data_IF_607576650428
#
_entry.id   IF_607576650428
#
_cell.length_a   1.000
_cell.length_b   1.000
_cell.length_c   1.000
_cell.angle_alpha   90.00
_cell.angle_beta   90.00
_cell.angle_gamma   90.00
#
_symmetry.space_group_name_H-M   'P 1'
#
loop_
_entity.id
_entity.type
_entity.pdbx_description
1 polymer ?
#
# COMPACT_ATOMS: atom_id res chain seq x y z
N UNK A 1 -31.29 -1.40 1.23
CA UNK A 1 -30.05 -2.87 1.89
C UNK A 1 -30.01 -2.42 3.51
N UNK A 2 -30.22 -3.19 4.05
CA UNK A 2 -30.17 -3.20 5.57
C UNK A 2 -28.53 -2.75 5.67
N UNK A 3 -27.84 -2.34 6.54
CA UNK A 3 -26.72 -1.54 6.75
C UNK A 3 -25.74 -1.92 7.56
N UNK A 4 -24.99 -3.18 6.57
CA UNK A 4 -24.47 -4.13 7.36
C UNK A 4 -22.92 -3.49 8.35
N UNK A 5 -23.34 -3.82 9.25
CA UNK A 5 -22.29 -2.93 10.08
C UNK A 5 -21.34 -3.97 10.74
N UNK A 6 -20.39 -3.97 10.25
CA UNK A 6 -18.81 -4.81 10.77
C UNK A 6 -18.56 -4.14 12.04
N UNK A 7 -18.08 -5.12 13.40
CA UNK A 7 -17.68 -4.73 14.35
C UNK A 7 -16.14 -3.47 14.19
N UNK A 8 -16.56 -3.30 15.42
CA UNK A 8 -14.71 -2.15 15.81
C UNK A 8 -13.66 -2.79 15.54
N UNK A 9 -12.80 -1.94 15.70
CA UNK A 9 -11.17 -2.43 15.26
C UNK A 9 -10.93 -2.75 16.71
N UNK A 10 -11.03 -2.05 17.91
CA UNK A 10 -11.10 -2.32 19.22
C UNK A 10 -11.42 -3.52 19.60
N UNK A 11 -13.28 -4.27 19.72
CA UNK A 11 -13.01 -5.14 19.20
C UNK A 11 -12.50 -6.56 18.41
N UNK A 12 -12.34 -6.22 17.45
CA UNK A 12 -11.50 -7.43 17.40
C UNK A 12 -9.75 -7.39 17.49
N UNK A 13 -9.40 -6.07 17.92
CA UNK A 13 -8.22 -6.27 18.68
C UNK A 13 -8.30 -7.36 20.31
N UNK A 14 -9.50 -6.77 20.71
CA UNK A 14 -9.22 -7.59 21.99
C UNK A 14 -9.51 -9.42 21.45
N UNK A 15 -10.22 -9.39 20.82
CA UNK A 15 -10.65 -10.78 20.32
C UNK A 15 -8.91 -11.76 19.93
N UNK A 16 -8.22 -10.84 18.80
CA UNK A 16 -7.20 -11.40 18.60
C UNK A 16 -6.14 -11.50 19.88
N UNK A 17 -6.22 -10.68 20.63
CA UNK A 17 -5.05 -10.61 21.74
C UNK A 17 -5.31 -11.68 22.57
N UNK A 18 -6.33 -12.23 22.59
CA UNK A 18 -6.74 -13.14 22.88
C UNK A 18 -6.51 -14.74 22.32
N UNK A 19 -6.06 -14.47 21.09
CA UNK A 19 -6.00 -16.05 20.26
C UNK A 19 -6.90 -16.57 19.77
N UNK A 20 -7.61 -15.33 19.39
CA UNK A 20 -9.38 -15.41 18.57
C UNK A 20 -8.84 -15.10 17.12
N UNK A 21 -9.82 -16.09 15.98
CA UNK A 21 -9.27 -15.75 14.61
C UNK A 21 -10.40 -14.20 15.03
N UNK A 22 -9.82 -13.38 13.63
CA UNK A 22 -10.53 -12.20 13.08
C UNK A 22 -10.95 -12.65 11.96
N UNK A 23 -11.77 -11.99 11.00
CA UNK A 23 -12.13 -12.22 9.55
C UNK A 23 -11.71 -10.58 9.13
N UNK A 24 -10.49 -10.18 7.92
CA UNK A 24 -10.59 -8.96 7.81
C UNK A 24 -10.81 -9.33 5.99
N UNK A 25 -11.44 -7.98 5.92
CA UNK A 25 -12.52 -8.18 4.21
C UNK A 25 -11.74 -6.72 3.54
N UNK A 26 -11.29 -6.90 2.43
CA UNK A 26 -10.93 -6.04 1.63
C UNK A 26 -11.80 -5.25 1.00
N UNK A 27 -11.38 -4.48 -0.01
CA UNK A 27 -12.39 -3.30 -0.85
C UNK A 27 -13.04 -4.34 -2.24
N UNK A 28 -14.11 -4.58 -2.62
CA UNK A 28 -14.78 -4.55 -3.73
C UNK A 28 -14.18 -4.53 -5.03
N UNK A 29 -13.42 -3.33 -5.32
CA UNK A 29 -12.54 -2.83 -6.17
C UNK A 29 -11.19 -3.90 -6.28
N UNK A 30 -10.92 -4.50 -5.21
CA UNK A 30 -9.17 -4.75 -5.02
C UNK A 30 -9.32 -6.84 -5.24
N UNK A 31 -9.25 -7.22 -4.06
CA UNK A 31 -9.82 -8.36 -4.09
C UNK A 31 -11.45 -9.20 -3.92
N UNK A 32 -11.96 -8.22 -3.15
CA UNK A 32 -13.59 -7.98 -2.49
C UNK A 32 -13.10 -9.41 -2.11
N UNK A 33 -12.32 -9.74 -0.71
CA UNK A 33 -12.30 -11.14 -0.37
C UNK A 33 -12.15 -11.51 1.29
N UNK A 34 -12.24 -12.31 1.98
CA UNK A 34 -12.16 -12.04 2.93
C UNK A 34 -11.50 -13.10 4.05
N UNK A 35 -9.80 -13.00 4.66
CA UNK A 35 -8.91 -13.47 5.45
C UNK A 35 -9.33 -14.14 6.41
N UNK A 36 -9.41 -15.26 7.14
CA UNK A 36 -9.65 -15.87 8.41
C UNK A 36 -7.83 -15.51 9.06
N UNK A 37 -7.28 -14.63 10.14
CA UNK A 37 -6.32 -14.30 10.60
C UNK A 37 -6.20 -14.60 11.74
N UNK A 38 -4.85 -14.93 12.08
CA UNK A 38 -4.51 -15.13 13.83
C UNK A 38 -3.26 -14.56 14.02
N UNK A 39 -3.00 -14.00 15.30
CA UNK A 39 -1.73 -13.69 15.73
C UNK A 39 -0.60 -15.34 15.35
N UNK A 40 1.16 -15.17 14.57
CA UNK A 40 1.76 -16.82 14.73
C UNK A 40 1.83 -16.86 16.02
N UNK A 41 2.17 -16.45 17.07
CA UNK A 41 2.80 -16.89 18.33
C UNK A 41 1.43 -17.32 19.16
N UNK A 42 -0.22 -17.41 18.85
CA UNK A 42 -1.09 -17.75 19.15
C UNK A 42 -1.66 -18.99 18.34
N UNK A 43 -1.19 -19.16 17.30
CA UNK A 43 -1.48 -20.28 16.75
C UNK A 43 -1.29 -21.79 17.31
N UNK A 44 -1.69 -22.73 16.89
CA UNK A 44 -1.56 -24.27 17.30
C UNK A 44 -2.57 -25.23 16.61
N UNK A 45 -2.32 -26.68 16.41
CA UNK A 45 -2.42 -27.41 15.53
C UNK A 45 -3.92 -27.53 15.23
N UNK A 46 -4.65 -27.08 16.57
CA UNK A 46 -6.24 -26.87 16.63
C UNK A 46 -6.68 -25.72 15.30
N UNK A 47 -6.02 -24.90 15.83
CA UNK A 47 -6.49 -23.73 14.89
C UNK A 47 -5.46 -24.05 13.63
N UNK A 48 -4.68 -24.45 12.96
CA UNK A 48 -4.14 -24.58 11.51
C UNK A 48 -5.21 -25.76 10.82
N UNK A 49 -5.89 -26.95 11.38
CA UNK A 49 -6.85 -27.37 11.38
C UNK A 49 -8.01 -26.70 11.32
N UNK A 50 -8.19 -26.02 11.75
CA UNK A 50 -9.86 -25.11 11.70
C UNK A 50 -9.75 -24.42 10.56
N UNK A 51 -8.68 -23.60 10.02
CA UNK A 51 -8.20 -22.82 8.45
C UNK A 51 -8.10 -24.15 7.63
N UNK A 52 -7.76 -24.78 7.96
CA UNK A 52 -7.93 -26.00 6.99
C UNK A 52 -9.05 -26.87 6.10
N UNK A 53 -9.99 -26.60 7.33
CA UNK A 53 -11.27 -27.61 7.15
C UNK A 53 -12.26 -26.03 6.65
N UNK A 54 -12.12 -24.93 7.47
CA UNK A 54 -13.23 -23.98 7.21
C UNK A 54 -12.85 -23.16 5.93
N UNK A 55 -11.73 -22.14 6.26
CA UNK A 55 -10.89 -21.66 4.92
C UNK A 55 -10.77 -21.88 4.06
N UNK A 56 -10.14 -23.33 3.91
CA UNK A 56 -9.76 -23.61 2.55
C UNK A 56 -8.92 -23.19 1.93
N UNK A 57 -8.68 -21.83 1.80
CA UNK A 57 -7.48 -21.06 1.08
C UNK A 57 -5.97 -21.52 1.44
N UNK A 58 -5.13 -20.77 0.93
CA UNK A 58 -3.76 -20.71 0.97
C UNK A 58 -2.92 -20.21 2.54
N UNK A 59 -2.31 -21.39 2.78
CA UNK A 59 -1.56 -20.94 4.90
C UNK A 59 -0.49 -20.03 4.45
N UNK A 60 -0.70 -19.07 4.51
CA UNK A 60 0.09 -18.13 4.03
C UNK A 60 0.87 -17.51 5.68
N UNK A 61 2.00 -16.87 6.08
CA UNK A 61 2.34 -16.65 7.25
C UNK A 61 3.26 -15.24 7.04
N UNK A 62 2.48 -13.68 7.31
CA UNK A 62 3.04 -12.46 7.10
C UNK A 62 4.09 -12.09 8.40
N UNK A 63 5.23 -11.68 7.71
CA UNK A 63 5.87 -11.39 8.75
C UNK A 63 6.47 -9.81 8.28
N UNK A 64 7.39 -9.43 8.97
CA UNK A 64 7.75 -7.93 8.39
C UNK A 64 9.26 -7.97 7.68
N UNK A 65 9.57 -7.28 7.24
CA UNK A 65 11.00 -7.13 6.13
C UNK A 65 12.08 -7.60 6.92
N UNK A 66 11.77 -6.81 8.24
CA UNK A 66 13.09 -6.43 8.48
C UNK A 66 13.26 -8.40 9.23
N UNK A 67 12.53 -9.12 9.58
CA UNK A 67 12.17 -10.57 10.15
C UNK A 67 12.62 -11.66 8.84
N UNK A 68 11.95 -10.96 7.62
CA UNK A 68 12.63 -12.19 6.65
C UNK A 68 14.16 -12.18 6.49
N UNK A 69 14.54 -10.61 6.14
CA UNK A 69 16.06 -10.32 6.61
C UNK A 69 16.94 -11.22 7.70
N UNK A 70 16.68 -11.28 8.70
CA UNK A 70 16.97 -11.84 9.81
C UNK A 70 17.49 -13.28 9.82
N UNK A 71 16.01 -14.07 9.00
CA UNK A 71 15.82 -15.29 8.69
C UNK A 71 16.02 -15.57 7.29
N UNK A 72 16.80 -15.10 6.65
CA UNK A 72 17.54 -14.94 5.20
C UNK A 72 16.42 -15.54 4.13
N UNK A 73 15.45 -14.93 4.34
CA UNK A 73 14.14 -15.60 3.31
C UNK A 73 13.77 -14.31 2.24
N UNK A 74 14.60 -14.84 0.73
CA UNK A 74 14.45 -14.02 -0.23
C UNK A 74 13.45 -14.08 -0.84
N UNK A 75 12.79 -13.13 -1.70
CA UNK A 75 11.84 -13.13 -2.53
C UNK A 75 11.33 -14.78 -3.06
N UNK A 76 10.34 -15.07 -3.76
CA UNK A 76 10.25 -16.95 -4.00
C UNK A 76 10.83 -16.60 -5.78
N UNK A 77 10.62 -15.32 -6.35
CA UNK A 77 10.85 -15.16 -7.45
C UNK A 77 11.65 -13.60 -7.87
N UNK A 78 12.59 -13.95 -8.44
CA UNK A 78 13.41 -12.25 -9.08
C UNK A 78 12.49 -11.50 -9.60
N UNK A 79 11.24 -11.96 -10.38
CA UNK A 79 11.06 -11.21 -11.35
C UNK A 79 9.08 -11.47 -10.45
N UNK A 80 8.57 -10.69 -9.88
CA UNK A 80 7.34 -10.59 -9.33
C UNK A 80 6.00 -10.44 -10.68
N UNK A 81 5.56 -11.38 -11.23
CA UNK A 81 4.90 -10.84 -12.44
C UNK A 81 3.03 -11.59 -12.30
N UNK A 82 3.15 -11.19 -10.67
CA UNK A 82 1.81 -11.72 -10.43
C UNK A 82 0.62 -10.08 -10.02
N UNK A 83 -0.55 -10.19 -10.64
CA UNK A 83 -1.41 -9.21 -10.98
C UNK A 83 -1.22 -8.22 -9.80
N UNK A 84 -1.39 -8.55 -8.71
CA UNK A 84 -1.38 -8.17 -7.26
C UNK A 84 0.24 -7.74 -6.53
N UNK A 85 0.78 -8.25 -7.14
CA UNK A 85 2.47 -8.31 -6.93
C UNK A 85 2.43 -9.07 -5.22
N UNK A 86 1.83 -10.18 -5.00
CA UNK A 86 1.74 -11.15 -4.30
C UNK A 86 3.18 -11.05 -3.29
N UNK A 87 3.90 -10.32 -2.27
CA UNK A 87 4.73 -10.65 -1.77
C UNK A 87 5.66 -11.77 -1.24
N UNK A 88 5.74 -13.06 -2.11
CA UNK A 88 5.54 -14.59 -1.32
C UNK A 88 7.21 -14.63 -1.15
N UNK A 89 7.64 -15.34 0.17
CA UNK A 89 9.01 -15.42 -0.14
C UNK A 89 9.40 -16.76 -0.28
N UNK A 90 10.42 -17.48 -0.57
CA UNK A 90 10.93 -19.23 -0.63
C UNK A 90 10.15 -19.61 1.24
N UNK A 91 9.59 -20.93 0.03
CA UNK A 91 8.58 -21.58 1.17
C UNK A 91 9.81 -22.45 2.30
N UNK A 92 9.13 -22.55 3.84
CA UNK A 92 9.66 -23.12 5.02
C UNK A 92 8.99 -24.05 5.22
N UNK A 93 10.00 -25.06 6.24
CA UNK A 93 9.26 -26.02 7.16
C UNK A 93 10.74 -25.88 8.31
N UNK A 94 10.12 -25.61 9.96
CA UNK A 94 10.48 -25.92 11.05
C UNK A 94 11.49 -27.39 11.06
N UNK A 95 13.22 -27.28 11.27
CA UNK A 95 13.63 -28.55 11.08
C UNK A 95 13.53 -29.57 12.42
N UNK A 96 13.71 -28.37 13.53
CA UNK A 96 13.30 -29.62 14.59
C UNK A 96 12.17 -29.45 15.38
N UNK A 97 11.41 -30.76 15.93
CA UNK A 97 10.21 -31.05 16.61
C UNK A 97 8.74 -31.13 15.26
N UNK A 98 9.55 -31.06 14.55
CA UNK A 98 8.38 -31.57 13.28
C UNK A 98 8.80 -32.83 12.38
N UNK A 99 8.26 -33.25 11.57
CA UNK A 99 8.08 -34.50 10.77
C UNK A 99 8.59 -34.53 9.23
N UNK A 100 7.24 -34.31 8.69
CA UNK A 100 7.06 -34.14 7.36
C UNK A 100 6.90 -32.45 6.71
N UNK A 101 6.36 -31.79 7.64
CA UNK A 101 6.04 -30.33 7.67
C UNK A 101 4.34 -29.93 7.06
N UNK A 102 3.84 -31.06 6.85
CA UNK A 102 2.87 -30.90 5.85
C UNK A 102 1.22 -31.00 7.29
N UNK A 103 1.50 -31.86 8.47
CA UNK A 103 0.64 -31.73 9.32
C UNK A 103 0.48 -30.76 9.91
N UNK A 104 -0.77 -30.73 10.72
CA UNK A 104 -1.28 -29.35 11.31
C UNK A 104 -0.46 -28.62 12.57
N UNK A 105 0.35 -29.62 13.27
CA UNK A 105 1.27 -29.42 14.02
C UNK A 105 2.41 -29.28 13.33
N UNK A 106 2.88 -29.72 12.34
CA UNK A 106 4.21 -29.23 11.91
C UNK A 106 4.41 -27.52 11.23
N UNK A 107 2.87 -27.43 10.74
CA UNK A 107 2.37 -26.03 9.96
C UNK A 107 2.33 -25.06 11.12
N UNK A 108 1.69 -25.47 12.14
CA UNK A 108 1.23 -24.48 13.53
C UNK A 108 3.11 -24.55 14.00
N UNK A 109 4.11 -25.22 14.00
CA UNK A 109 5.04 -25.21 15.32
C UNK A 109 6.11 -24.38 13.88
N UNK A 110 6.07 -24.09 12.43
CA UNK A 110 6.88 -23.43 11.42
C UNK A 110 6.27 -21.93 11.59
N UNK A 111 4.89 -21.58 11.88
CA UNK A 111 4.79 -20.65 12.14
C UNK A 111 4.74 -19.67 13.48
N UNK A 112 4.81 -20.58 14.45
CA UNK A 112 5.49 -19.55 15.42
C UNK A 112 6.74 -19.76 15.91
N UNK A 113 7.25 -20.59 14.92
CA UNK A 113 8.85 -20.21 15.09
C UNK A 113 9.17 -19.04 14.02
N UNK A 114 8.39 -18.81 12.92
CA UNK A 114 8.29 -17.52 12.53
C UNK A 114 8.23 -16.01 13.56
N UNK A 115 7.55 -16.05 14.11
CA UNK A 115 7.38 -15.53 15.86
C UNK A 115 8.47 -15.22 16.40
N UNK A 116 9.51 -16.57 16.75
CA UNK A 116 10.41 -16.71 17.82
C UNK A 116 11.27 -15.47 17.52
N UNK A 117 11.73 -14.50 18.30
CA UNK A 117 12.94 -13.78 18.30
C UNK A 117 14.50 -14.86 17.96
N UNK A 118 14.19 -16.11 18.98
CA UNK A 118 15.40 -16.87 19.08
C UNK A 118 15.25 -17.86 17.79
N UNK A 119 14.41 -17.70 17.15
CA UNK A 119 14.84 -18.20 15.60
C UNK A 119 16.16 -17.69 14.54
N UNK A 120 16.69 -18.61 13.77
CA UNK A 120 17.63 -18.14 13.25
C UNK A 120 17.11 -18.71 11.04
N UNK A 121 17.90 -18.10 10.51
CA UNK A 121 17.50 -18.51 9.12
C UNK A 121 18.39 -20.36 9.03
N UNK A 122 18.67 -20.64 10.36
CA UNK A 122 18.66 -22.25 10.11
C UNK A 122 17.82 -22.94 10.87
N UNK A 123 16.88 -22.15 11.57
CA UNK A 123 16.06 -23.29 11.97
C UNK A 123 14.89 -23.62 11.30
N UNK A 124 15.11 -23.53 9.87
CA UNK A 124 14.26 -23.46 8.68
C UNK A 124 14.80 -24.25 7.44
N UNK A 125 14.28 -25.45 7.14
CA UNK A 125 14.42 -26.27 6.00
C UNK A 125 13.90 -25.14 4.48
N UNK A 126 14.44 -24.64 3.68
CA UNK A 126 13.99 -24.41 2.32
C UNK A 126 13.98 -25.70 1.29
N UNK A 127 13.03 -25.54 0.18
CA UNK A 127 11.90 -25.14 0.43
C UNK A 127 11.19 -25.82 1.53
N UNK A 128 9.92 -25.64 2.10
CA UNK A 128 9.11 -25.99 2.74
C UNK A 128 7.31 -26.13 2.95
N UNK A 129 6.53 -25.98 3.09
CA UNK A 129 5.08 -26.03 2.97
C UNK A 129 4.40 -24.92 3.73
N UNK A 130 4.93 -24.04 4.38
CA UNK A 130 4.60 -22.86 4.98
C UNK A 130 5.08 -21.50 3.96
N UNK A 131 4.14 -20.71 3.45
CA UNK A 131 4.21 -19.65 2.84
C UNK A 131 4.17 -18.35 3.04
N UNK A 132 5.85 -17.87 3.92
CA UNK A 132 5.92 -16.53 3.88
C UNK A 132 5.66 -15.33 3.25
N UNK A 133 5.38 -14.03 3.67
CA UNK A 133 5.27 -12.79 2.95
C UNK A 133 5.71 -11.77 3.75
N UNK A 134 6.28 -10.98 2.81
CA UNK A 134 6.69 -9.87 2.76
C UNK A 134 5.55 -9.14 3.10
N UNK A 135 5.31 -8.38 4.33
CA UNK A 135 4.38 -7.44 5.05
C UNK A 135 5.55 -5.78 4.78
N UNK A 136 4.52 -4.71 4.33
CA UNK A 136 4.84 -3.72 3.78
C UNK A 136 4.77 -2.93 5.17
N UNK A 137 6.70 -1.75 5.32
CA UNK A 137 6.60 -1.12 6.44
C UNK A 137 5.13 -0.31 6.35
N UNK A 138 4.47 -0.02 7.38
CA UNK A 138 3.84 0.82 7.82
C UNK A 138 2.60 0.53 7.58
N UNK A 139 2.54 -0.94 7.48
CA UNK A 139 1.03 -1.41 7.37
C UNK A 139 0.09 -1.12 6.31
N UNK A 140 -0.96 -1.43 6.90
CA UNK A 140 -2.41 -1.18 5.87
C UNK A 140 -2.26 0.74 5.12
N UNK A 141 -1.43 1.30 6.11
CA UNK A 141 -1.33 2.54 5.31
C UNK A 141 -0.08 2.79 4.33
N UNK A 142 0.14 1.59 4.11
CA UNK A 142 1.37 1.49 2.78
C UNK A 142 0.55 0.84 1.81
N UNK A 143 -0.10 -0.73 1.95
CA UNK A 143 -0.22 -1.53 1.13
C UNK A 143 -1.82 -2.09 1.76
N UNK A 144 -3.06 -1.59 1.32
CA UNK A 144 -4.29 -2.00 1.31
C UNK A 144 -4.83 -3.47 1.52
N UNK A 145 -3.64 -4.31 1.99
CA UNK A 145 -3.83 -5.56 1.87
C UNK A 145 -3.71 -6.57 3.35
N UNK A 146 -4.26 -7.60 2.75
CA UNK A 146 -4.81 -8.80 4.23
C UNK A 146 -3.17 -9.17 4.92
N UNK A 147 -1.81 -9.22 3.94
CA UNK A 147 -0.75 -9.52 4.78
C UNK A 147 -0.06 -8.05 5.59
N UNK A 148 -0.62 -7.27 5.22
CA UNK A 148 -0.26 -5.94 5.87
C UNK A 148 -1.16 -5.86 7.54
N UNK A 149 -2.33 -6.00 7.09
CA UNK A 149 -3.50 -6.43 8.18
C UNK A 149 -3.32 -7.18 9.49
N UNK A 150 -2.75 -8.39 8.72
CA UNK A 150 -2.44 -9.05 9.98
C UNK A 150 -1.14 -8.72 10.92
N UNK A 151 0.04 -8.06 10.44
CA UNK A 151 0.96 -7.27 10.72
C UNK A 151 0.19 -5.81 11.69
N UNK A 152 -0.57 -5.33 11.50
CA UNK A 152 -0.83 -4.56 12.34
C UNK A 152 -1.93 -4.47 13.17
N UNK A 153 -2.66 -5.68 12.87
CA UNK A 153 -3.55 -6.53 14.23
C UNK A 153 -2.65 -6.89 15.52
N UNK A 154 -1.73 -7.93 15.39
CA UNK A 154 -0.33 -8.30 16.11
C UNK A 154 0.16 -6.47 16.48
N UNK A 155 0.71 -5.94 15.94
CA UNK A 155 1.13 -4.08 16.24
C UNK A 155 0.23 -3.90 17.38
N UNK A 156 -1.29 -4.13 16.90
CA UNK A 156 -2.31 -3.22 17.86
C UNK A 156 -2.58 -4.16 19.10
N UNK A 157 -2.44 -5.21 19.05
CA UNK A 157 -2.45 -6.47 20.48
C UNK A 157 -1.68 -6.12 21.11
N UNK A 158 -0.79 -5.33 20.53
CA UNK A 158 0.64 -6.11 21.51
C UNK A 158 1.57 -6.83 21.56
N UNK A 159 1.43 -8.03 20.49
CA UNK A 159 1.94 -8.97 19.53
C UNK A 159 2.99 -9.11 18.85
N UNK A 160 3.97 -9.82 18.78
CA UNK A 160 4.97 -10.20 17.69
C UNK A 160 4.47 -9.59 16.36
N UNK A 161 4.87 -9.36 15.87
CA UNK A 161 4.59 -8.51 14.68
C UNK A 161 4.59 -9.96 13.32
N UNK A 162 4.00 -11.13 13.75
CA UNK A 162 3.89 -11.88 12.42
C UNK A 162 2.29 -12.79 12.89
N UNK A 163 1.80 -12.67 11.41
CA UNK A 163 0.39 -13.67 11.33
C UNK A 163 0.52 -15.02 10.83
N UNK A 164 -1.12 -15.22 10.77
CA UNK A 164 -1.19 -16.68 10.28
C UNK A 164 -2.69 -15.74 9.17
N UNK A 165 -2.76 -16.41 8.07
CA UNK A 165 -3.97 -15.85 7.13
C UNK A 165 -4.09 -17.18 6.27
N UNK A 166 -5.37 -17.31 6.17
CA UNK A 166 -6.10 -18.00 4.80
C UNK A 166 -7.26 -17.15 4.18
N UNK A 167 -7.76 -17.40 3.03
CA UNK A 167 -8.63 -16.95 2.20
C UNK A 167 -9.74 -17.48 2.83
N UNK A 168 -10.79 -17.49 2.54
CA UNK A 168 -12.25 -18.21 2.98
C UNK A 168 -13.09 -18.61 1.65
N UNK A 169 -12.77 -19.74 1.44
CA UNK A 169 -13.70 -20.45 0.64
C UNK A 169 -14.90 -20.84 0.55
N UNK A 170 -16.50 -20.39 -0.30
CA UNK A 170 -17.00 -21.45 -0.31
C UNK A 170 -16.86 -23.06 -0.30
N UNK A 171 -17.64 -24.08 -0.16
CA UNK A 171 -18.01 -25.20 0.03
C UNK A 171 -17.95 -25.79 -1.70
N UNK A 172 -18.61 -25.16 -2.85
CA UNK A 172 -17.96 -25.31 -3.74
C UNK A 172 -17.20 -24.92 -4.90
N UNK A 173 -16.05 -24.29 -3.55
CA UNK A 173 -14.52 -23.72 -3.88
C UNK A 173 -14.45 -22.36 -4.88
N UNK A 174 -15.71 -21.24 -4.81
CA UNK A 174 -16.02 -20.26 -5.26
C UNK A 174 -14.94 -19.26 -3.94
N UNK A 175 -14.57 -18.25 -4.24
CA UNK A 175 -14.47 -17.11 -3.16
C UNK A 175 -15.08 -16.94 -2.04
N UNK A 176 -15.53 -16.94 -0.96
CA UNK A 176 -16.84 -16.40 -0.28
C UNK A 176 -16.54 -14.59 -0.47
N UNK A 177 -17.74 -14.07 -0.43
CA UNK A 177 -17.81 -12.90 -0.62
C UNK A 177 -18.68 -12.09 1.33
N UNK A 178 -18.54 -10.78 1.52
CA UNK A 178 -18.99 -10.49 2.73
C UNK A 178 -20.90 -11.02 3.16
N UNK A 179 -21.66 -11.66 2.36
CA UNK A 179 -22.84 -11.65 2.63
C UNK A 179 -22.38 -13.28 3.42
N UNK A 180 -21.63 -14.06 2.84
CA UNK A 180 -21.20 -15.65 3.09
C UNK A 180 -19.91 -15.45 4.46
N UNK A 181 -19.16 -14.08 4.71
CA UNK A 181 -18.23 -14.15 5.40
C UNK A 181 -18.94 -13.47 6.49
N UNK A 182 -20.25 -13.04 6.50
CA UNK A 182 -20.90 -12.68 7.54
C UNK A 182 -21.39 -13.84 8.48
N UNK A 183 -22.18 -14.88 7.62
CA UNK A 183 -22.40 -15.78 7.93
C UNK A 183 -21.80 -16.96 8.39
N UNK A 184 -20.82 -17.14 7.90
CA UNK A 184 -19.46 -17.79 8.77
C UNK A 184 -19.02 -17.00 9.99
N UNK A 185 -18.46 -16.05 10.16
CA UNK A 185 -18.58 -15.43 11.61
C UNK A 185 -19.52 -15.33 12.08
N UNK A 186 -20.93 -15.35 11.80
CA UNK A 186 -21.91 -15.91 13.30
C UNK A 186 -21.92 -17.16 13.64
N UNK A 187 -21.59 -17.86 12.34
CA UNK A 187 -21.27 -19.59 13.11
C UNK A 187 -20.14 -19.78 13.70
N UNK A 188 -19.48 -19.38 13.82
CA UNK A 188 -18.39 -19.28 14.38
C UNK A 188 -17.82 -18.61 15.91
N UNK A 189 -18.90 -17.73 16.22
CA UNK A 189 -18.65 -16.44 17.12
C UNK A 189 -17.39 -15.85 16.40
N UNK A 190 -17.02 -15.45 15.61
CA UNK A 190 -15.63 -14.40 14.85
C UNK A 190 -16.40 -12.96 14.57
N UNK A 191 -15.25 -11.90 14.93
CA UNK A 191 -15.31 -10.65 14.49
C UNK A 191 -14.93 -10.49 13.25
N UNK A 192 -15.89 -9.57 12.38
CA UNK A 192 -15.44 -8.98 10.62
C UNK A 192 -15.35 -7.89 10.93
N UNK A 193 -13.91 -7.19 10.26
CA UNK A 193 -13.33 -5.65 9.80
C UNK A 193 -12.93 -5.56 8.74
N UNK A 194 -13.24 -4.30 8.42
CA UNK A 194 -12.86 -4.17 6.68
C UNK A 194 -11.50 -3.54 6.90
N UNK A 195 -10.32 -3.33 5.99
CA UNK A 195 -9.30 -2.88 5.98
C UNK A 195 -9.29 -1.17 5.70
N UNK A 196 -10.94 -0.88 5.26
CA UNK A 196 -11.06 0.81 5.36
C UNK A 196 -11.40 0.75 6.48
N UNK A 197 -11.82 0.56 7.20
CA UNK A 197 -11.70 1.11 8.53
C UNK A 197 -10.52 0.71 9.72
N UNK A 198 -9.85 -0.55 9.32
CA UNK A 198 -8.25 -0.44 9.64
C UNK A 198 -7.59 0.63 9.40
N UNK A 199 -7.61 1.10 8.31
CA UNK A 199 -7.03 2.15 7.90
C UNK A 199 -7.63 4.13 8.71
N UNK A 200 -8.95 4.16 8.61
CA UNK A 200 -9.35 5.29 9.18
C UNK A 200 -9.12 4.88 10.81
N UNK A 201 -8.98 3.92 11.28
CA UNK A 201 -8.58 3.92 12.48
C UNK A 201 -7.05 4.16 12.91
N UNK A 202 -6.30 3.62 12.31
CA UNK A 202 -5.05 4.22 12.28
C UNK A 202 -4.44 5.61 11.78
N UNK A 203 -5.25 6.20 10.93
CA UNK A 203 -4.87 7.88 10.81
C UNK A 203 -6.00 8.41 11.65
N UNK A 204 -6.81 8.49 12.58
CA UNK A 204 -7.10 8.64 13.70
C UNK A 204 -6.19 8.81 14.72
N UNK A 205 -5.36 7.80 15.55
CA UNK A 205 -4.47 7.05 16.56
C UNK A 205 -3.03 7.57 15.80
N UNK A 206 -2.53 7.31 14.87
CA UNK A 206 -1.25 7.72 14.51
C UNK A 206 -0.91 8.91 13.98
N UNK A 207 -0.17 9.54 13.58
CA UNK A 207 0.09 10.44 12.75
C UNK A 207 1.66 10.31 12.08
N UNK A 208 1.33 9.72 10.70
CA UNK A 208 2.83 9.61 10.01
C UNK A 208 3.60 10.81 9.42
N UNK A 209 2.97 11.98 10.11
CA UNK A 209 3.80 13.25 9.46
C UNK A 209 3.97 14.07 11.19
N UNK A 210 4.71 15.00 11.12
CA UNK A 210 5.16 15.90 11.25
C UNK A 210 4.88 17.55 10.73
N UNK A 211 4.41 18.22 11.23
CA UNK A 211 4.18 19.62 10.58
C UNK A 211 5.27 20.71 10.95
N UNK A 212 5.50 21.74 9.90
CA UNK A 212 6.05 22.36 9.61
C UNK A 212 5.55 23.93 10.15
N UNK A 213 6.17 25.05 10.60
CA UNK A 213 6.08 26.17 10.19
C UNK A 213 5.04 26.75 8.89
N UNK A 214 4.11 27.24 9.13
CA UNK A 214 3.82 27.92 7.47
C UNK A 214 4.55 29.40 7.45
N UNK A 215 4.47 29.81 6.05
CA UNK A 215 5.28 30.57 5.57
C UNK A 215 4.02 31.09 3.86
N UNK A 216 3.95 32.39 4.00
CA UNK A 216 3.49 32.63 2.88
C UNK A 216 4.80 32.62 1.52
N UNK A 217 4.88 32.21 0.43
CA UNK A 217 5.00 32.35 -0.55
C UNK A 217 4.46 32.43 -2.18
N UNK A 218 5.36 33.56 -2.30
CA UNK A 218 4.93 34.47 -3.83
C UNK A 218 5.83 33.44 -4.44
N UNK A 219 5.58 33.38 -5.78
CA UNK A 219 6.26 32.18 -6.75
C UNK A 219 5.89 33.28 -8.12
N UNK A 220 6.58 32.52 -9.52
CA UNK A 220 6.64 32.86 -10.99
C UNK A 220 5.01 32.44 -11.16
N UNK A 221 4.38 31.26 -10.78
CA UNK A 221 3.33 30.61 -11.02
C UNK A 221 1.87 30.88 -10.14
N UNK A 222 2.04 31.83 -8.86
CA UNK A 222 1.17 32.36 -8.48
C UNK A 222 1.41 32.47 -6.78
N UNK A 223 0.44 33.39 -6.10
CA UNK A 223 0.99 33.34 -4.67
C UNK A 223 0.06 32.09 -3.71
N UNK A 224 0.99 31.76 -3.22
CA UNK A 224 0.74 30.13 -2.19
C UNK A 224 1.10 30.41 -0.64
N UNK A 225 0.64 29.36 0.10
CA UNK A 225 0.75 29.56 1.57
C UNK A 225 1.57 28.31 1.61
N UNK A 226 2.74 27.98 1.92
CA UNK A 226 3.41 26.82 1.96
C UNK A 226 3.79 26.41 3.61
N UNK A 227 3.52 24.72 3.19
CA UNK A 227 3.71 24.10 4.39
C UNK A 227 4.42 22.75 4.47
N UNK A 228 5.68 22.57 5.21
CA UNK A 228 6.66 21.42 4.91
C UNK A 228 6.15 20.20 5.57
N UNK A 229 5.93 19.00 5.39
CA UNK A 229 5.27 17.65 6.21
C UNK A 229 6.63 17.02 6.44
N UNK A 230 7.23 16.34 7.69
CA UNK A 230 7.82 15.39 7.79
C UNK A 230 7.63 14.05 8.14
N UNK A 231 7.53 13.12 7.20
CA UNK A 231 7.31 12.11 7.39
C UNK A 231 7.73 10.88 8.32
N UNK A 232 7.04 10.38 9.32
CA UNK A 232 7.96 10.09 10.67
C UNK A 232 8.58 8.59 10.26
N UNK A 233 8.62 7.84 9.35
CA UNK A 233 8.96 7.02 9.35
C UNK A 233 10.51 6.62 8.35
N UNK A 234 10.72 7.77 7.43
CA UNK A 234 11.50 7.71 7.15
C UNK A 234 12.26 8.79 6.88
N UNK A 235 11.61 10.07 7.10
CA UNK A 235 12.20 11.68 7.52
C UNK A 235 11.98 11.99 6.41
N UNK A 236 11.63 12.01 5.34
CA UNK A 236 11.21 12.58 3.95
C UNK A 236 10.63 13.90 4.26
N UNK A 237 11.13 15.60 3.75
CA UNK A 237 10.35 16.15 3.61
C UNK A 237 9.24 16.68 2.34
N UNK A 238 8.15 16.37 2.37
CA UNK A 238 7.19 16.97 1.59
C UNK A 238 6.76 18.68 1.81
N UNK A 239 5.93 18.74 0.88
CA UNK A 239 5.61 20.38 0.91
C UNK A 239 4.12 20.15 0.37
N UNK A 240 3.09 21.12 1.06
CA UNK A 240 2.21 21.47 0.24
C UNK A 240 1.87 23.01 0.04
N UNK A 241 1.60 23.05 -0.72
CA UNK A 241 1.36 24.50 -1.43
C UNK A 241 -0.45 25.11 -1.45
N UNK A 242 -0.71 26.10 -0.90
CA UNK A 242 -2.07 26.04 -0.58
C UNK A 242 -2.83 27.48 -0.82
N UNK A 243 -3.52 27.12 -1.60
CA UNK A 243 -4.36 28.76 -2.46
C UNK A 243 -6.01 29.06 -1.69
N UNK A 244 -6.24 30.15 -0.53
CA UNK A 244 -7.43 30.28 -0.41
C UNK A 244 -7.57 29.11 0.92
N UNK A 245 -9.40 29.49 1.01
CA UNK A 245 -9.78 28.58 2.03
C UNK A 245 -10.85 27.82 1.43
N UNK A 246 -11.32 27.10 2.15
CA UNK A 246 -12.47 26.03 1.88
C UNK A 246 -13.62 25.41 3.28
N UNK A 247 -14.45 24.86 3.02
CA UNK A 247 -15.12 24.25 3.82
C UNK A 247 -14.87 22.38 3.56
N UNK A 248 -15.59 22.25 4.89
CA UNK A 248 -15.13 20.14 4.79
C UNK A 248 -15.97 19.34 4.04
N UNK A 249 -16.74 19.77 3.58
CA UNK A 249 -17.13 18.97 2.32
C UNK A 249 -17.10 19.98 0.81
N UNK A 250 -16.80 20.96 0.56
CA UNK A 250 -16.54 21.41 -0.83
C UNK A 250 -15.14 20.68 -0.99
N UNK A 251 -15.62 20.28 -2.66
CA UNK A 251 -14.75 19.57 -3.70
C UNK A 251 -13.78 20.94 -3.98
N UNK A 252 -12.38 20.74 -3.05
CA UNK A 252 -11.19 21.50 -4.29
C UNK A 252 -10.44 20.98 -5.16
N UNK A 253 -9.55 21.72 -6.27
CA UNK A 253 -8.42 21.32 -6.62
C UNK A 253 -7.44 20.92 -5.90
N UNK A 254 -7.01 19.86 -6.24
CA UNK A 254 -6.08 19.02 -5.79
C UNK A 254 -4.67 18.13 -6.91
N UNK A 255 -3.55 18.67 -6.82
CA UNK A 255 -2.72 18.07 -7.31
C UNK A 255 -1.51 17.26 -6.03
N UNK A 256 -1.36 16.04 -6.31
CA UNK A 256 -0.30 15.09 -5.58
C UNK A 256 0.42 14.92 -6.61
N UNK A 257 1.85 15.66 -6.75
CA UNK A 257 3.25 15.97 -7.44
C UNK A 257 3.88 15.00 -6.58
N UNK A 258 4.96 13.64 -7.56
CA UNK A 258 5.92 13.29 -7.25
C UNK A 258 7.15 14.07 -7.60
N UNK A 259 7.90 14.12 -6.68
CA UNK A 259 9.41 14.79 -7.26
C UNK A 259 10.55 14.47 -8.12
N UNK A 260 10.87 15.42 -9.11
CA UNK A 260 11.27 14.64 -10.16
C UNK A 260 12.60 15.78 -10.84
N UNK A 261 13.73 15.56 -9.68
CA UNK A 261 14.79 16.86 -9.98
C UNK A 261 15.10 17.22 -11.33
N UNK A 262 15.17 16.00 -11.94
CA UNK A 262 16.04 16.30 -13.95
C UNK A 262 14.78 16.97 -14.24
N UNK A 263 13.36 17.13 -14.03
CA UNK A 263 12.01 17.70 -14.46
C UNK A 263 11.77 19.09 -14.18
N UNK A 264 12.04 19.03 -12.82
CA UNK A 264 11.23 20.11 -11.92
C UNK A 264 12.20 21.38 -11.92
N UNK A 265 13.54 20.87 -11.63
CA UNK A 265 14.55 22.15 -11.27
C UNK A 265 15.36 22.36 -12.67
N UNK A 266 15.62 20.85 -13.02
CA UNK A 266 16.60 21.30 -14.14
C UNK A 266 15.82 21.23 -15.52
N UNK A 267 14.70 21.37 -15.53
CA UNK A 267 13.69 21.32 -16.97
C UNK A 267 14.19 20.86 -18.06
N UNK A 268 14.73 19.09 -17.62
CA UNK A 268 14.84 17.95 -18.60
C UNK A 268 13.39 18.16 -19.26
N UNK A 269 13.77 17.89 -21.03
CA UNK A 269 13.00 17.76 -22.36
C UNK A 269 12.34 16.23 -21.97
N UNK A 270 12.95 15.20 -21.44
CA UNK A 270 12.94 13.47 -20.99
C UNK A 270 11.39 12.91 -20.55
N UNK A 271 10.33 14.37 -19.69
CA UNK A 271 9.68 13.89 -19.00
C UNK A 271 8.60 15.36 -19.11
N UNK A 272 7.48 14.82 -18.80
CA UNK A 272 6.54 16.23 -18.90
C UNK A 272 6.66 16.70 -17.03
N UNK A 273 7.33 16.64 -16.21
CA UNK A 273 7.48 16.74 -14.93
C UNK A 273 7.04 17.90 -14.25
N UNK A 274 7.92 19.04 -14.82
CA UNK A 274 7.84 20.13 -14.53
C UNK A 274 6.72 20.68 -15.36
N UNK A 275 6.65 20.62 -16.73
CA UNK A 275 5.51 20.95 -17.31
C UNK A 275 4.07 21.09 -16.42
N UNK A 276 3.97 19.76 -15.70
CA UNK A 276 2.93 19.41 -14.84
C UNK A 276 2.71 20.20 -13.75
N UNK A 277 4.15 20.63 -13.22
CA UNK A 277 3.97 21.29 -11.99
C UNK A 277 3.71 22.75 -11.75
N UNK A 278 3.94 23.46 -12.99
CA UNK A 278 3.66 24.38 -13.52
C UNK A 278 2.36 24.93 -13.37
N UNK A 279 2.13 23.85 -14.38
CA UNK A 279 0.68 24.05 -15.03
C UNK A 279 -0.45 23.92 -13.74
N UNK A 280 -0.18 22.90 -13.30
CA UNK A 280 -1.21 22.59 -11.19
C UNK A 280 -0.92 24.11 -11.03
N UNK A 281 0.39 24.35 -10.46
CA UNK A 281 0.11 25.58 -9.89
C UNK A 281 -0.44 26.99 -10.48
N UNK A 282 -0.48 27.10 -11.21
CA UNK A 282 -1.14 28.19 -12.95
C UNK A 282 -2.75 27.97 -12.71
N UNK A 283 -3.11 26.53 -12.42
CA UNK A 283 -4.45 26.02 -12.27
C UNK A 283 -5.27 26.57 -10.99
N UNK A 284 -4.16 26.17 -10.35
CA UNK A 284 -4.64 26.93 -8.78
C UNK A 284 -5.04 27.69 -8.30
N UNK A 285 -4.16 29.04 -8.67
CA UNK A 285 -3.81 30.12 -8.94
C UNK A 285 -4.95 30.94 -9.34
N UNK A 286 -5.23 30.47 -10.63
CA UNK A 286 -6.63 31.01 -11.16
C UNK A 286 -8.25 30.36 -10.85
N UNK A 287 -7.96 29.06 -9.93
CA UNK A 287 -8.91 29.00 -9.72
C UNK A 287 -9.77 29.80 -8.15
N UNK A 288 -8.33 29.88 -7.65
CA UNK A 288 -8.31 30.56 -6.22
C UNK A 288 -8.75 30.10 -5.21
N UNK A 289 -8.43 28.83 -5.06
CA UNK A 289 -8.28 27.94 -3.94
C UNK A 289 -8.07 26.14 -4.33
N UNK A 290 -7.14 25.95 -3.71
CA UNK A 290 -6.58 24.67 -4.17
C UNK A 290 -5.35 24.54 -3.49
N UNK A 291 -5.29 22.73 -3.23
CA UNK A 291 -3.71 22.54 -2.74
C UNK A 291 -3.01 21.36 -3.71
N UNK A 292 -1.54 21.90 -3.86
CA UNK A 292 -0.48 21.09 -4.41
C UNK A 292 -0.19 20.39 -3.52
N UNK A 293 0.20 19.24 -3.50
CA UNK A 293 1.38 17.91 -2.58
C UNK A 293 2.29 17.68 -3.34
N UNK A 294 3.44 18.31 -2.65
CA UNK A 294 5.09 17.70 -3.10
C UNK A 294 5.41 17.03 -2.71
N UNK A 295 5.56 15.69 -3.08
CA UNK A 295 6.13 14.25 -2.78
C UNK A 295 7.26 14.08 -3.00
N UNK A 296 8.33 14.07 -1.94
CA UNK A 296 9.35 13.80 -2.43
C UNK A 296 10.13 12.13 -2.27
N UNK A 297 9.26 11.74 -3.79
CA UNK A 297 9.64 10.36 -3.89
C UNK A 297 10.07 10.26 -5.40
N UNK A 298 11.25 10.74 -5.90
CA UNK A 298 12.25 10.53 -7.04
C UNK A 298 11.65 9.48 -7.29
N UNK A 299 11.71 9.27 -8.95
CA UNK A 299 11.93 7.97 -9.98
C UNK A 299 10.62 7.46 -9.23
N UNK A 300 9.53 7.59 -8.49
CA UNK A 300 8.38 6.96 -8.47
C UNK A 300 8.66 6.15 -7.53
N UNK A 301 9.53 6.76 -6.29
CA UNK A 301 10.10 5.91 -4.67
C UNK A 301 11.48 5.14 -4.95
N UNK A 302 11.85 4.97 -6.27
CA UNK A 302 13.30 4.38 -6.44
C UNK A 302 14.66 5.35 -6.16
N UNK A 303 14.21 6.49 -5.90
CA UNK A 303 15.47 7.65 -6.04
C UNK A 303 16.26 8.11 -7.35
N UNK A 304 16.75 9.28 -7.00
CA UNK A 304 17.74 9.73 -8.64
C UNK A 304 18.45 8.43 -8.94
N UNK A 305 19.36 8.15 -7.74
CA UNK A 305 20.67 7.53 -9.19
C UNK A 305 20.07 6.17 -9.73
N UNK A 306 18.79 5.46 -8.97
CA UNK A 306 18.04 3.92 -9.92
C UNK A 306 17.80 5.13 -10.99
N UNK A 307 16.65 6.22 -10.96
CA UNK A 307 16.37 6.92 -12.40
C UNK A 307 17.57 7.18 -13.27
N UNK A 308 18.48 7.35 -12.65
CA UNK A 308 19.57 8.18 -13.46
C UNK A 308 19.87 6.63 -14.66
N UNK A 309 20.17 5.39 -13.51
CA UNK A 309 20.18 4.03 -14.24
C UNK A 309 19.51 3.64 -15.14
N UNK A 310 18.33 3.67 -15.03
CA UNK A 310 17.07 3.21 -16.03
C UNK A 310 16.94 4.65 -17.04
N UNK A 311 17.19 5.43 -17.14
CA UNK A 311 17.64 6.48 -17.80
C UNK A 311 19.13 5.86 -18.85
N UNK A 312 20.16 5.25 -18.77
CA UNK A 312 21.16 4.93 -19.18
C UNK A 312 20.53 4.03 -20.05
N UNK A 313 19.88 2.41 -19.03
CA UNK A 313 18.88 1.56 -19.95
C UNK A 313 17.90 1.60 -21.17
N UNK A 314 17.07 2.77 -20.93
CA UNK A 314 16.75 3.56 -21.69
C UNK A 314 17.21 3.94 -22.82
N UNK A 315 18.31 4.50 -22.93
CA UNK A 315 19.74 5.09 -24.28
C UNK A 315 19.82 3.55 -24.93
N UNK A 316 19.71 2.16 -24.13
CA UNK A 316 20.11 1.39 -24.88
C UNK A 316 18.97 0.47 -25.07
N UNK A 317 17.35 1.02 -25.08
CA UNK A 317 16.60 0.71 -25.78
C UNK A 317 15.23 -0.42 -24.99
N UNK A 318 15.73 -0.19 -23.47
CA UNK A 318 14.45 -0.34 -22.99
C UNK A 318 13.64 0.64 -22.76
N UNK A 319 12.44 0.68 -22.56
CA UNK A 319 11.06 1.38 -21.73
C UNK A 319 11.12 1.95 -20.69
N UNK A 320 10.39 2.10 -20.04
CA UNK A 320 10.71 2.89 -18.57
C UNK A 320 10.03 2.02 -17.09
N UNK A 321 9.39 0.83 -18.29
CA UNK A 321 8.77 -0.17 -17.15
C UNK A 321 9.76 -1.22 -16.81
N UNK A 322 10.15 -1.58 -18.32
CA UNK A 322 11.42 -2.45 -18.67
C UNK A 322 12.89 -2.59 -17.93
N UNK A 323 13.05 -0.88 -17.83
CA UNK A 323 14.49 -0.67 -16.83
C UNK A 323 14.43 -0.56 -16.07
N UNK A 324 13.12 -0.65 -14.97
CA UNK A 324 12.88 -0.46 -13.61
C UNK A 324 12.80 -1.82 -13.20
N UNK A 325 12.39 -2.57 -13.59
CA UNK A 325 11.97 -4.08 -13.30
C UNK A 325 13.70 -4.92 -13.64
N UNK A 326 13.97 -4.34 -15.03
CA UNK A 326 15.69 -4.82 -14.59
C UNK A 326 16.69 -3.96 -13.81
N UNK A 327 16.10 -2.98 -12.61
CA UNK A 327 16.70 -2.85 -11.62
C UNK A 327 16.28 -3.27 -10.65
N UNK A 328 15.68 -4.48 -10.54
CA UNK A 328 15.11 -5.00 -9.10
C UNK A 328 13.55 -4.43 -8.86
N UNK A 329 12.88 -3.12 -9.02
CA UNK A 329 12.16 -2.28 -8.71
C UNK A 329 10.42 -2.43 -9.33
N UNK A 330 9.85 -2.32 -8.26
CA UNK A 330 8.39 -2.26 -8.80
C UNK A 330 8.20 -1.04 -10.19
N UNK A 331 7.56 -0.74 -10.90
CA UNK A 331 6.92 -0.05 -12.21
C UNK A 331 6.48 1.09 -11.18
N UNK A 332 5.92 1.04 -10.02
CA UNK A 332 5.26 2.21 -9.17
C UNK A 332 5.40 1.70 -7.48
N UNK A 333 6.89 2.33 -6.85
CA UNK A 333 7.12 2.10 -5.27
C UNK A 333 6.50 3.48 -4.49
N UNK A 334 5.65 4.38 -4.79
CA UNK A 334 5.01 5.37 -4.51
C UNK A 334 4.14 5.32 -3.14
N UNK A 335 4.33 6.02 -1.96
CA UNK A 335 3.83 5.74 -0.82
C UNK A 335 2.51 7.04 -1.01
N UNK A 336 1.33 6.43 -1.19
CA UNK A 336 0.23 7.46 -0.76
C UNK A 336 -0.42 7.43 0.55
N UNK A 337 0.05 6.96 1.24
CA UNK A 337 -0.67 7.56 2.65
C UNK A 337 -0.19 8.18 3.59
N UNK A 338 1.24 8.62 2.93
CA UNK A 338 1.64 10.03 3.87
C UNK A 338 0.76 11.86 3.08
N UNK A 339 0.62 11.72 1.79
CA UNK A 339 0.09 12.19 1.13
C UNK A 339 -1.96 12.39 1.34
N UNK A 340 -1.98 11.37 1.69
CA UNK A 340 -3.58 10.96 2.14
C UNK A 340 -3.32 11.87 3.52
N UNK A 341 -2.86 11.45 4.51
CA UNK A 341 -2.89 12.04 5.55
C UNK A 341 -2.48 13.90 5.82
N UNK A 342 -1.69 14.40 4.49
CA UNK A 342 -0.98 15.70 4.33
C UNK A 342 -2.46 16.36 4.30
N UNK A 343 -3.42 15.56 3.20
CA UNK A 343 -4.77 15.98 2.35
C UNK A 343 -5.66 16.20 3.43
N UNK A 344 -5.93 15.25 4.59
CA UNK A 344 -6.69 15.19 5.69
C UNK A 344 -6.84 16.35 6.59
N UNK A 345 -5.22 16.40 7.24
CA UNK A 345 -4.78 17.49 8.02
C UNK A 345 -5.23 18.90 7.55
N UNK A 346 -5.03 19.20 6.15
CA UNK A 346 -5.42 20.50 5.65
C UNK A 346 -6.77 20.23 5.53
N UNK A 347 -7.71 19.80 6.12
CA UNK A 347 -9.55 19.83 5.55
C UNK A 347 -9.82 19.26 4.65
N UNK A 348 -9.03 18.64 3.61
CA UNK A 348 -9.68 17.90 2.12
C UNK A 348 -10.31 16.49 2.01
N UNK A 349 -11.24 16.37 2.25
CA UNK A 349 -12.40 15.02 1.64
C UNK A 349 -12.31 15.28 0.78
N UNK A 350 -12.88 16.19 -0.24
CA UNK A 350 -13.64 16.03 -1.15
C UNK A 350 -12.91 16.88 -2.63
N UNK A 351 -12.31 16.39 -3.42
CA UNK A 351 -11.13 16.47 -4.52
C UNK A 351 -11.47 16.39 -5.96
N UNK A 352 -11.50 17.91 -6.45
CA UNK A 352 -11.08 17.46 -7.87
C UNK A 352 -9.66 16.90 -8.71
N UNK A 353 -9.44 15.95 -8.66
CA UNK A 353 -8.18 15.30 -8.88
C UNK A 353 -7.67 15.71 -10.18
N UNK A 354 -6.81 16.26 -10.11
CA UNK A 354 -5.32 16.60 -12.00
C UNK A 354 -4.39 15.58 -11.38
N UNK A 355 -5.36 14.94 -12.44
CA UNK A 355 -4.18 13.24 -12.33
C UNK A 355 -4.65 12.64 -14.01
N UNK A 356 -3.71 12.13 -14.81
CA UNK A 356 -3.76 11.61 -16.17
C UNK A 356 -3.95 9.99 -15.60
N UNK A 357 -3.24 9.37 -14.41
CA UNK A 357 -3.16 8.32 -13.97
C UNK A 357 -4.31 7.86 -12.94
N UNK A 358 -5.04 6.90 -13.44
CA UNK A 358 -6.41 6.51 -12.96
C UNK A 358 -5.59 5.63 -11.23
N UNK A 359 -4.78 5.03 -11.03
CA UNK A 359 -4.14 4.11 -10.23
C UNK A 359 -3.97 5.26 -8.92
N UNK A 360 -3.71 6.22 -9.42
CA UNK A 360 -3.62 7.13 -8.65
C UNK A 360 -4.70 7.81 -7.41
N UNK A 361 -6.15 7.33 -8.37
CA UNK A 361 -7.26 7.84 -7.58
C UNK A 361 -7.65 6.60 -6.39
N UNK A 362 -7.09 4.97 -7.22
CA UNK A 362 -7.72 4.10 -6.16
C UNK A 362 -7.00 4.29 -5.01
N UNK A 363 -5.60 4.89 -4.64
CA UNK A 363 -4.64 4.99 -4.08
C UNK A 363 -5.09 6.27 -2.87
N UNK A 364 -5.57 6.92 -3.58
CA UNK A 364 -6.37 8.34 -2.44
C UNK A 364 -7.66 7.80 -1.71
N UNK A 365 -8.21 7.35 -2.40
CA UNK A 365 -10.23 6.81 -2.25
C UNK A 365 -9.80 6.05 -0.89
N UNK A 366 -8.71 4.81 -0.43
CA UNK A 366 -8.87 3.97 0.04
C UNK A 366 -8.60 4.40 1.44
N UNK A 367 -7.82 5.98 1.43
CA UNK A 367 -7.68 7.04 2.91
C UNK A 367 -8.65 7.22 2.82
N UNK A 368 -10.04 7.37 2.74
CA UNK A 368 -10.81 8.01 2.88
C UNK A 368 -11.23 9.56 1.98
N UNK A 369 -10.63 9.71 0.72
CA UNK A 369 -10.43 10.99 0.26
C UNK A 369 -11.62 10.47 -0.94
N UNK A 370 -12.57 11.21 -1.26
CA UNK A 370 -13.77 11.55 -2.22
C UNK A 370 -12.87 11.88 -3.27
N UNK A 371 -12.93 11.55 -4.47
CA UNK A 371 -12.69 11.88 -5.48
C UNK A 371 -13.49 12.15 -6.59
N UNK A 372 -14.24 13.68 -6.54
CA UNK A 372 -16.12 13.73 -6.98
C UNK A 372 -15.53 13.71 -8.76
N UNK A 373 -14.51 14.27 -9.52
CA UNK A 373 -13.62 14.75 -10.81
C UNK A 373 -12.06 14.37 -10.46
N UNK A 374 -11.94 13.88 -12.16
CA UNK A 374 -10.75 13.57 -12.24
C UNK A 374 -10.38 14.92 -13.74
N UNK A 375 -9.52 15.91 -13.26
CA UNK A 375 -9.48 16.84 -14.21
C UNK A 375 -7.51 16.81 -14.87
N UNK A 376 -7.62 16.64 -16.36
CA UNK A 376 -6.34 15.96 -16.57
C UNK A 376 -5.34 17.28 -16.85
N UNK A 377 -4.32 16.60 -16.50
CA UNK A 377 -3.36 17.58 -16.68
C UNK A 377 -2.56 17.37 -17.60
N UNK A 378 -3.00 17.49 -19.12
CA UNK A 378 -2.01 17.23 -20.48
C UNK A 378 -0.44 18.62 -20.83
N UNK A 379 0.24 17.91 -21.35
CA UNK A 379 1.32 18.91 -21.56
C UNK A 379 1.56 18.25 -23.38
N UNK A 380 2.33 19.70 -23.87
CA UNK A 380 2.61 19.07 -25.19
C UNK A 380 3.64 18.10 -25.18
N UNK A 381 3.53 17.50 -26.38
CA UNK A 381 4.79 16.26 -26.25
C UNK A 381 5.67 17.21 -27.50
N UNK A 382 7.03 16.56 -26.86
CA UNK A 382 8.10 17.06 -27.54
C UNK A 382 9.21 15.77 -28.03
N UNK A 383 10.20 16.00 -28.85
CA UNK A 383 10.61 14.74 -29.78
C UNK A 383 11.57 14.07 -28.60
N UNK A 384 11.47 14.35 -27.27
CA UNK A 384 12.03 13.72 -26.28
C UNK A 384 11.74 12.76 -25.07
N UNK A 385 10.23 13.55 -25.34
CA UNK A 385 9.35 12.83 -24.34
C UNK A 385 8.21 11.90 -25.25
N UNK A 386 8.13 12.09 -26.67
CA UNK A 386 7.23 11.16 -27.01
C UNK A 386 7.01 9.61 -26.94
N UNK A 387 8.54 8.83 -26.73
CA UNK A 387 8.46 7.76 -26.26
C UNK A 387 8.06 7.57 -24.91
N UNK A 388 8.25 8.49 -23.74
CA UNK A 388 8.24 8.08 -22.48
C UNK A 388 6.40 8.49 -22.41
N UNK A 389 5.64 9.21 -23.14
CA UNK A 389 3.93 9.72 -23.01
C UNK A 389 3.39 8.59 -23.71
N UNK A 390 3.87 7.41 -24.61
CA UNK A 390 3.73 6.63 -24.89
C UNK A 390 3.48 5.76 -24.16
N UNK A 391 4.69 5.38 -23.57
CA UNK A 391 4.87 4.07 -22.50
C UNK A 391 3.85 4.48 -21.49
N UNK A 392 3.57 5.62 -21.27
CA UNK A 392 2.93 6.33 -20.04
C UNK A 392 1.39 5.51 -20.49
N UNK A 393 0.84 5.74 -21.71
CA UNK A 393 -0.30 5.90 -21.95
C UNK A 393 -0.82 3.79 -22.34
N UNK A 394 0.64 3.22 -22.83
CA UNK A 394 0.02 2.24 -23.51
C UNK A 394 0.36 0.90 -22.52
N UNK A 395 1.35 1.28 -21.73
CA UNK A 395 1.79 0.03 -20.64
C UNK A 395 1.28 0.30 -19.23
N UNK A 396 0.87 1.68 -18.86
CA UNK A 396 0.96 2.30 -17.49
C UNK A 396 -0.43 2.66 -17.56
N UNK A 397 -1.49 2.38 -18.57
CA UNK A 397 -3.00 2.82 -18.02
C UNK A 397 -3.14 4.53 -18.09
N UNK A 398 -2.40 5.46 -18.75
CA UNK A 398 -2.84 6.65 -18.27
C UNK A 398 -3.73 7.17 -19.43
N UNK A 399 -4.23 7.89 -18.75
CA UNK A 399 -5.21 8.94 -20.29
C UNK A 399 -4.41 9.97 -20.67
N UNK A 400 -4.05 9.96 -21.86
CA UNK A 400 -3.39 10.43 -22.81
C UNK A 400 -4.04 11.27 -24.28
N UNK A 401 -4.04 12.22 -24.62
CA UNK A 401 -4.55 12.14 -26.14
C UNK A 401 -3.34 12.99 -26.82
N UNK A 402 -2.54 11.93 -27.25
CA UNK A 402 -1.27 12.26 -27.76
C UNK A 402 -1.58 12.53 -29.26
N UNK A 403 -1.92 13.51 -30.22
CA UNK A 403 -2.57 14.05 -31.09
C UNK A 403 -1.64 13.45 -32.26
#
# INVERSE_FOLDING_TARGET
MEDVRLNSIEEAVEDFKEGKFVIVVDDEDRENEGDLIIAAEKIDAEKVNFMLKHARGVLCAPITISRCDELDLPHQVSENTSMLGTPFTVTVDKLEGCSTGVSAHDRAETIKALADPNSTSKTFGRPGHINPLYAQDNGVLRRSGHTEAAIDLCKMAGLYPAGALMEIMNEDGTMARLPQLLKFAKEWGLKVISIKDMIEYRLKKESLIEIGEEVDLPTEYGHFHLIPFRQASNGLEHMALIKGEWKEDEPILVRVHSSCATGDILGSKRCDCGQQLHKAMEMIEKEGKGVLIYMQQEGRGIGLMNKIAAYKLQEEGYDTVDANTHLGFKPDERDYGCGAQMLRHLGVHKMRLMTNNPVKRVGLEAYGLEIVENIAIETTPNKYNERYLKTKRDRMGHVLHLG
#
